data_IF_609271263868
#
_entry.id   IF_609271263868
#
_cell.length_a   1.000
_cell.length_b   1.000
_cell.length_c   1.000
_cell.angle_alpha   90.00
_cell.angle_beta   90.00
_cell.angle_gamma   90.00
#
_symmetry.space_group_name_H-M   'P 1'
#
loop_
_entity.id
_entity.type
_entity.pdbx_description
1 polymer ?
#
# COMPACT_ATOMS: atom_id res chain seq x y z
N UNK A 1 2.62 -9.08 24.43
CA UNK A 1 3.10 -8.39 23.15
C UNK A 1 1.85 -7.43 22.81
N UNK A 2 1.89 -6.15 22.43
CA UNK A 2 1.25 -5.17 22.30
C UNK A 2 0.35 -5.89 20.86
N UNK A 3 1.09 -6.55 20.37
CA UNK A 3 0.58 -6.77 18.77
C UNK A 3 -0.57 -7.31 19.04
N UNK A 4 -1.06 -8.23 20.22
CA UNK A 4 -2.06 -8.75 20.55
C UNK A 4 -3.79 -7.92 20.73
N UNK A 5 -4.71 -8.20 19.77
CA UNK A 5 -5.73 -7.55 20.25
C UNK A 5 -6.00 -6.36 18.47
N UNK A 6 -5.35 -6.54 17.82
CA UNK A 6 -6.00 -6.01 15.73
C UNK A 6 -5.99 -7.39 15.07
N UNK A 7 -7.27 -7.60 14.18
CA UNK A 7 -7.05 -8.49 13.21
C UNK A 7 -6.43 -8.49 11.91
N UNK A 8 -5.09 -8.95 11.84
CA UNK A 8 -4.16 -9.30 10.77
C UNK A 8 -5.18 -9.62 9.59
N UNK A 9 -6.33 -9.31 9.13
CA UNK A 9 -7.35 -9.80 8.54
C UNK A 9 -8.25 -8.91 7.25
N UNK A 10 -9.16 -9.22 6.71
CA UNK A 10 -9.26 -7.75 5.63
C UNK A 10 -10.23 -6.69 6.46
N UNK A 11 -10.01 -5.93 6.03
CA UNK A 11 -10.41 -4.19 6.19
C UNK A 11 -11.90 -4.47 5.71
N UNK A 12 -13.08 -3.67 6.34
CA UNK A 12 -14.41 -3.65 5.33
C UNK A 12 -14.43 -3.00 4.37
N UNK A 13 -12.92 -1.92 4.22
CA UNK A 13 -13.00 -0.90 2.94
C UNK A 13 -12.57 -1.60 1.89
N UNK A 14 -11.75 -3.01 2.08
CA UNK A 14 -11.18 -3.83 1.10
C UNK A 14 -12.57 -4.82 0.46
N UNK A 15 -13.92 -5.02 0.86
CA UNK A 15 -14.87 -5.48 0.74
C UNK A 15 -15.94 -4.67 -0.01
N UNK A 16 -16.71 -5.20 -1.03
CA UNK A 16 -17.89 -4.32 -1.06
C UNK A 16 -19.09 -4.85 -0.29
N UNK A 17 -20.04 -4.16 -0.52
CA UNK A 17 -21.65 -4.65 0.30
C UNK A 17 -21.78 -5.66 0.13
N UNK A 18 -22.28 -6.37 -1.02
CA UNK A 18 -22.14 -7.48 -1.68
C UNK A 18 -21.29 -9.13 -1.02
N UNK A 19 -19.94 -8.36 -1.09
CA UNK A 19 -19.31 -9.03 -0.69
C UNK A 19 -19.41 -9.34 0.82
N UNK A 20 -19.16 -8.37 1.56
CA UNK A 20 -19.40 -8.64 2.94
C UNK A 20 -20.87 -9.12 3.72
N UNK A 21 -21.97 -8.67 2.79
CA UNK A 21 -23.20 -9.58 3.15
C UNK A 21 -22.99 -11.16 2.56
N UNK A 22 -22.25 -11.48 2.09
CA UNK A 22 -21.81 -12.77 1.85
C UNK A 22 -21.03 -13.61 2.88
N UNK A 23 -20.22 -12.93 3.46
CA UNK A 23 -19.24 -13.34 4.42
C UNK A 23 -20.22 -13.11 5.47
N UNK A 24 -20.86 -12.81 5.90
CA UNK A 24 -22.12 -12.38 7.41
C UNK A 24 -22.66 -14.02 6.87
N UNK A 25 -23.60 -14.24 5.68
CA UNK A 25 -24.41 -15.09 5.45
C UNK A 25 -23.75 -16.74 5.76
N UNK A 26 -22.30 -16.83 5.49
CA UNK A 26 -21.81 -17.93 5.50
C UNK A 26 -20.91 -17.79 6.60
N UNK A 27 -21.10 -16.92 7.74
CA UNK A 27 -20.88 -16.73 9.26
C UNK A 27 -19.53 -16.83 9.34
N UNK A 28 -18.96 -16.25 8.72
CA UNK A 28 -17.30 -16.23 8.92
C UNK A 28 -17.01 -14.41 9.72
N UNK A 29 -18.00 -13.71 9.67
CA UNK A 29 -18.34 -12.63 10.96
C UNK A 29 -19.18 -13.09 12.05
N UNK A 30 -18.98 -12.57 13.27
CA UNK A 30 -19.94 -12.84 14.67
C UNK A 30 -20.69 -12.16 14.46
N UNK A 31 -22.15 -13.14 14.79
CA UNK A 31 -23.59 -12.70 14.30
C UNK A 31 -23.99 -11.43 15.48
N UNK A 32 -23.10 -11.06 16.28
CA UNK A 32 -23.36 -9.55 16.68
C UNK A 32 -23.40 -8.82 15.88
N UNK A 33 -22.56 -8.68 14.78
CA UNK A 33 -22.99 -7.92 13.86
C UNK A 33 -23.95 -7.93 12.99
N UNK A 34 -25.15 -7.49 13.33
CA UNK A 34 -26.15 -7.72 12.62
C UNK A 34 -26.58 -6.81 11.07
N UNK A 35 -25.94 -5.27 11.20
CA UNK A 35 -25.73 -4.54 9.81
C UNK A 35 -24.45 -4.28 9.59
N UNK A 36 -24.31 -4.18 8.05
CA UNK A 36 -23.16 -3.58 7.46
C UNK A 36 -22.65 -2.21 7.66
N UNK A 37 -23.59 -1.05 8.23
CA UNK A 37 -23.33 -0.05 8.93
C UNK A 37 -22.52 -0.12 10.24
N UNK A 38 -23.05 -1.28 10.77
CA UNK A 38 -22.15 -1.29 12.39
C UNK A 38 -20.24 -1.45 11.88
N UNK A 39 -20.51 -1.99 10.93
CA UNK A 39 -18.65 -3.17 10.38
C UNK A 39 -18.28 -1.45 10.03
N UNK A 40 -19.05 -0.72 9.43
CA UNK A 40 -18.10 0.82 9.38
C UNK A 40 -18.03 1.86 10.09
N UNK A 41 -17.85 1.46 11.26
CA UNK A 41 -17.61 2.58 12.83
C UNK A 41 -16.85 3.37 12.39
N UNK A 42 -16.14 3.42 11.06
CA UNK A 42 -15.12 4.70 10.94
C UNK A 42 -15.33 5.09 9.59
N UNK A 43 -15.64 5.71 9.06
CA UNK A 43 -16.02 6.23 7.26
C UNK A 43 -14.64 6.29 6.66
N UNK A 44 -14.38 4.89 6.50
CA UNK A 44 -13.08 4.70 5.22
C UNK A 44 -13.34 4.94 4.04
N UNK A 45 -13.07 5.41 3.08
CA UNK A 45 -13.26 5.43 1.58
C UNK A 45 -13.34 4.69 1.12
N UNK A 46 -14.04 3.54 0.19
CA UNK A 46 -13.76 2.58 -0.57
C UNK A 46 -12.49 2.66 -1.12
N UNK A 47 -11.90 1.66 -1.01
CA UNK A 47 -10.73 1.25 -2.01
C UNK A 47 -11.50 1.25 -3.59
N UNK A 48 -10.64 1.54 -4.53
CA UNK A 48 -10.98 1.50 -5.88
C UNK A 48 -9.80 0.10 -6.56
N UNK A 49 -10.92 -0.94 -7.11
CA UNK A 49 -10.02 -1.80 -8.05
C UNK A 49 -8.60 -1.36 -8.46
N UNK A 50 -7.15 -1.64 -8.34
CA UNK A 50 -6.07 -1.19 -8.72
C UNK A 50 -5.86 -1.88 -10.30
N UNK A 51 -6.99 -2.62 -10.22
CA UNK A 51 -6.52 -2.80 -12.40
C UNK A 51 -8.05 -2.25 -12.79
N UNK A 52 -8.55 -1.59 -12.42
CA UNK A 52 -9.98 -1.23 -12.88
C UNK A 52 -9.74 0.39 -13.43
N UNK A 53 -10.44 1.29 -14.13
CA UNK A 53 -10.44 2.05 -14.40
C UNK A 53 -10.29 3.36 -13.83
N UNK A 54 -10.05 3.53 -12.54
CA UNK A 54 -10.16 4.24 -11.79
C UNK A 54 -8.74 5.40 -11.82
N UNK A 55 -9.35 6.92 -11.75
CA UNK A 55 -7.86 7.82 -11.97
C UNK A 55 -6.42 6.61 -10.83
N UNK A 56 -5.49 6.82 -11.92
CA UNK A 56 -4.08 6.14 -11.57
C UNK A 56 -3.30 6.38 -10.12
N UNK A 57 -3.21 7.95 -9.58
CA UNK A 57 -3.55 7.91 -7.92
C UNK A 57 -3.93 7.08 -7.58
N UNK A 58 -5.92 7.01 -7.69
CA UNK A 58 -6.51 6.40 -6.90
C UNK A 58 -6.11 4.68 -6.66
N UNK A 59 -5.96 3.93 -8.09
CA UNK A 59 -5.60 3.14 -7.97
C UNK A 59 -4.75 2.63 -7.47
N UNK A 60 -3.03 3.33 -7.40
CA UNK A 60 -1.90 3.15 -6.95
C UNK A 60 -2.05 3.09 -5.56
N UNK A 61 -3.05 4.05 -4.86
CA UNK A 61 -2.91 4.19 -3.80
C UNK A 61 -4.03 3.58 -2.24
N UNK A 62 -4.57 2.15 -3.25
CA UNK A 62 -5.59 1.29 -2.88
C UNK A 62 -4.65 -0.17 -3.11
N UNK A 63 -3.70 -0.08 -4.01
CA UNK A 63 -2.82 -1.40 -4.24
C UNK A 63 -1.88 -1.14 -2.83
N UNK A 64 -1.31 -0.12 -2.65
CA UNK A 64 0.21 0.07 -1.59
C UNK A 64 -0.71 0.35 -0.44
N UNK A 65 -2.04 0.15 0.06
CA UNK A 65 -2.93 0.53 1.14
C UNK A 65 -3.14 -1.49 1.48
N UNK A 66 -3.77 -2.03 0.17
CA UNK A 66 -3.76 -3.39 0.65
C UNK A 66 -2.57 -4.37 0.63
N UNK A 67 -1.23 -3.69 0.16
CA UNK A 67 -0.09 -4.57 0.14
C UNK A 67 0.96 -4.35 0.84
N UNK A 68 0.72 -3.40 1.53
CA UNK A 68 2.25 -2.97 2.00
C UNK A 68 1.37 -1.90 3.01
N UNK A 69 0.72 -1.33 3.17
CA UNK A 69 0.12 -0.70 4.38
C UNK A 69 0.04 -1.55 5.92
N UNK A 70 -0.13 -2.86 5.69
CA UNK A 70 -0.08 -3.88 6.51
C UNK A 70 1.17 -3.13 7.91
N UNK A 71 2.59 -3.27 7.08
CA UNK A 71 3.65 -3.17 7.82
C UNK A 71 3.83 -1.07 7.82
N UNK A 72 3.69 -0.86 6.90
CA UNK A 72 3.98 0.82 6.39
C UNK A 72 2.97 1.48 6.79
N UNK A 73 2.76 1.79 8.15
CA UNK A 73 2.22 2.86 8.86
C UNK A 73 2.84 2.92 10.53
N UNK A 74 2.16 4.34 11.09
CA UNK A 74 2.48 4.70 12.45
C UNK A 74 2.12 3.38 13.03
N UNK A 75 3.36 3.07 13.50
CA UNK A 75 3.30 2.30 15.01
C UNK A 75 3.54 0.69 14.36
N UNK A 76 3.77 0.14 13.07
CA UNK A 76 3.66 -0.95 12.04
C UNK A 76 4.80 -1.39 12.22
N UNK A 77 5.26 -2.84 11.77
CA UNK A 77 6.21 -3.19 12.55
C UNK A 77 7.66 -2.73 10.36
N UNK A 78 6.91 -1.97 9.21
CA UNK A 78 8.06 -1.82 8.54
C UNK A 78 9.00 -0.70 8.89
N UNK A 79 10.04 -1.03 8.49
CA UNK A 79 11.45 -0.07 8.68
C UNK A 79 11.42 1.42 8.05
N UNK A 80 11.13 1.98 8.26
CA UNK A 80 11.35 3.83 8.12
C UNK A 80 10.03 4.31 9.08
N UNK A 81 9.65 5.59 8.53
CA UNK A 81 8.83 6.30 9.11
C UNK A 81 7.53 7.08 7.73
N UNK A 82 7.50 6.02 6.38
CA UNK A 82 6.24 5.86 5.66
C UNK A 82 4.79 5.87 5.72
N UNK A 83 3.94 6.45 5.84
CA UNK A 83 2.36 5.68 5.63
C UNK A 83 1.55 5.53 4.43
N UNK A 84 1.27 4.11 4.26
CA UNK A 84 0.93 3.96 2.51
C UNK A 84 -0.15 3.67 2.98
N UNK A 85 -1.36 3.88 4.00
CA UNK A 85 -2.79 3.93 4.11
C UNK A 85 -3.63 4.87 3.26
N UNK A 86 -4.67 3.86 2.55
CA UNK A 86 -5.33 5.23 1.40
C UNK A 86 -6.08 6.56 2.41
N UNK A 87 -5.95 6.50 3.21
CA UNK A 87 -6.67 7.69 3.83
C UNK A 87 -5.84 8.82 4.79
N UNK A 88 -4.37 8.37 4.15
CA UNK A 88 -3.42 9.26 4.68
C UNK A 88 -2.98 10.49 3.49
N UNK A 89 -3.58 11.66 3.89
CA UNK A 89 -3.35 12.25 2.29
C UNK A 89 -1.70 12.18 1.65
N UNK A 90 -1.45 12.14 0.80
CA UNK A 90 -0.18 11.85 -0.36
C UNK A 90 0.93 13.02 0.62
N UNK A 91 1.05 14.20 0.41
CA UNK A 91 1.75 14.91 1.21
C UNK A 91 1.73 14.28 3.02
N UNK A 92 1.47 13.81 3.53
CA UNK A 92 1.44 13.30 4.81
C UNK A 92 1.80 12.15 4.75
N UNK A 93 2.39 10.96 3.50
CA UNK A 93 2.48 9.93 3.88
C UNK A 93 4.27 9.62 3.59
N UNK A 94 5.16 10.75 3.97
CA UNK A 94 6.97 11.17 3.61
C UNK A 94 7.45 9.90 2.60
N UNK A 95 5.90 9.94 1.55
CA UNK A 95 6.78 9.05 0.28
C UNK A 95 7.62 9.95 -0.39
N UNK A 96 6.75 11.21 -0.74
CA UNK A 96 7.26 12.27 -2.76
C UNK A 96 8.19 12.96 -2.00
N UNK A 97 9.64 12.73 -2.92
CA UNK A 97 10.52 13.57 -2.28
C UNK A 97 11.70 13.21 -0.86
N UNK A 98 10.86 12.36 -0.43
CA UNK A 98 11.35 11.91 1.18
C UNK A 98 12.66 11.40 1.28
N UNK A 99 13.53 11.42 1.80
CA UNK A 99 14.87 10.97 2.26
C UNK A 99 14.82 9.36 2.87
N UNK A 100 15.43 8.24 2.02
CA UNK A 100 14.97 7.06 2.17
C UNK A 100 15.74 7.42 3.85
N UNK A 101 15.09 6.78 5.04
CA UNK A 101 16.29 6.38 6.55
C UNK A 101 16.51 4.98 6.41
N UNK A 102 15.88 4.45 5.64
CA UNK A 102 16.79 2.79 5.68
C UNK A 102 15.98 2.18 4.06
N UNK A 103 17.32 1.36 3.62
CA UNK A 103 16.33 0.39 2.22
C UNK A 103 16.45 0.94 0.63
N UNK A 104 17.89 2.45 0.48
CA UNK A 104 18.44 2.07 -0.49
C UNK A 104 18.84 0.91 -0.94
N UNK A 105 18.98 0.87 -2.63
CA UNK A 105 19.47 -0.26 -3.29
C UNK A 105 20.95 0.38 -4.00
N UNK A 106 22.14 -0.42 -3.36
CA UNK A 106 23.47 -0.03 -4.01
C UNK A 106 23.69 -0.89 -5.35
N UNK A 107 22.88 -1.73 -5.94
CA UNK A 107 23.41 -2.12 -7.03
C UNK A 107 22.51 -1.51 -8.32
N UNK A 108 22.38 -0.46 -8.12
CA UNK A 108 21.53 0.12 -9.48
C UNK A 108 21.59 1.49 -9.70
N UNK A 109 22.92 1.91 -9.50
CA UNK A 109 23.81 3.41 -9.70
C UNK A 109 23.14 4.52 -9.30
N UNK A 110 22.18 4.78 -8.61
CA UNK A 110 21.39 5.77 -8.10
C UNK A 110 21.46 5.90 -6.92
N UNK A 111 23.04 5.58 -6.28
CA UNK A 111 22.51 5.91 -4.48
C UNK A 111 21.97 7.04 -4.01
N UNK A 112 22.41 8.17 -3.94
CA UNK A 112 23.20 9.55 -3.57
C UNK A 112 21.26 10.33 -3.99
N UNK A 113 20.84 10.18 -5.54
CA UNK A 113 19.69 10.44 -5.97
C UNK A 113 18.53 9.36 -5.12
N UNK A 114 18.56 8.57 -4.79
CA UNK A 114 17.40 7.65 -4.72
C UNK A 114 16.47 8.26 -3.33
N UNK A 115 15.10 8.52 -3.71
CA UNK A 115 13.92 8.84 -2.91
C UNK A 115 13.30 7.89 -2.47
N UNK A 116 12.46 7.79 -1.73
CA UNK A 116 11.24 6.70 -1.51
C UNK A 116 10.32 7.23 -2.64
N UNK A 117 10.04 7.93 -2.84
CA UNK A 117 9.57 8.31 -4.25
C UNK A 117 9.99 9.71 -5.03
N UNK A 118 10.25 9.81 -6.36
CA UNK A 118 10.65 10.80 -7.15
C UNK A 118 9.68 11.14 -8.29
N UNK A 119 8.85 11.92 -8.08
CA UNK A 119 7.38 12.19 -9.20
C UNK A 119 8.80 12.30 -10.59
N UNK A 120 7.90 11.59 -11.53
CA UNK A 120 8.30 11.01 -13.00
C UNK A 120 9.53 10.41 -13.30
N UNK A 121 10.26 9.55 -11.76
CA UNK A 121 11.50 8.84 -12.20
C UNK A 121 10.90 7.52 -11.12
N UNK A 122 10.95 6.38 -11.92
CA UNK A 122 10.64 5.16 -11.31
C UNK A 122 11.92 4.53 -10.39
N UNK A 123 13.03 4.96 -11.39
CA UNK A 123 14.13 4.34 -11.57
C UNK A 123 15.17 5.20 -10.19
N UNK A 124 14.46 6.35 -9.88
CA UNK A 124 14.99 6.88 -8.64
C UNK A 124 14.39 6.67 -7.33
N UNK A 125 13.52 6.04 -7.59
CA UNK A 125 12.16 5.31 -6.38
C UNK A 125 12.66 3.86 -5.66
N UNK A 126 12.77 4.41 -4.50
CA UNK A 126 12.60 2.85 -3.42
C UNK A 126 11.61 1.88 -3.72
N UNK A 127 10.15 2.73 -3.27
CA UNK A 127 9.22 2.12 -3.84
C UNK A 127 9.31 0.93 -4.53
N UNK A 128 9.19 1.76 -6.20
CA UNK A 128 9.36 0.80 -7.78
C UNK A 128 10.45 -0.49 -7.67
N UNK A 129 11.33 0.47 -7.19
CA UNK A 129 13.01 -0.45 -7.41
C UNK A 129 12.81 -1.87 -5.96
N UNK A 130 12.68 -1.40 -4.97
CA UNK A 130 11.83 -2.82 -4.52
C UNK A 130 11.43 -3.96 -5.09
N UNK A 131 10.23 -3.37 -5.38
CA UNK A 131 8.95 -4.12 -5.75
C UNK A 131 9.42 -4.67 -7.00
N UNK A 132 10.00 -4.25 -8.04
CA UNK A 132 10.55 -4.71 -9.43
C UNK A 132 12.05 -5.12 -8.83
N UNK A 133 12.32 -5.54 -7.95
CA UNK A 133 13.87 -6.62 -7.71
C UNK A 133 13.69 -7.15 -6.82
N UNK A 134 14.27 -9.02 -6.29
CA UNK A 134 14.23 -9.87 -6.65
C UNK A 134 15.13 -10.13 -5.19
N UNK A 135 15.55 -10.94 -4.68
CA UNK A 135 16.64 -11.08 -3.22
C UNK A 135 16.37 -10.00 -2.59
N UNK A 136 17.70 -9.78 -1.56
CA UNK A 136 17.50 -9.33 -0.10
C UNK A 136 16.94 -7.65 -0.21
N UNK A 137 17.24 -7.02 -1.46
CA UNK A 137 16.06 -5.60 -1.70
C UNK A 137 14.41 -5.50 -1.62
N UNK A 138 13.76 -6.79 -1.96
CA UNK A 138 12.53 -7.14 -2.36
C UNK A 138 11.80 -6.77 -1.50
N UNK A 139 10.74 -6.36 -1.65
CA UNK A 139 9.29 -5.99 -1.02
C UNK A 139 7.83 -6.70 -1.67
N UNK A 140 7.29 -7.68 -1.28
CA UNK A 140 7.18 -8.00 0.21
C UNK A 140 8.50 -8.71 0.85
N UNK A 141 9.27 -8.79 1.67
CA UNK A 141 10.26 -9.66 2.14
C UNK A 141 10.18 -10.79 2.18
N UNK A 142 9.03 -11.13 2.76
CA UNK A 142 8.66 -12.45 2.90
C UNK A 142 7.39 -13.27 1.61
N UNK A 143 7.03 -14.57 1.55
CA UNK A 143 5.74 -14.79 0.80
C UNK A 143 5.94 -14.34 -0.56
N UNK A 144 7.02 -14.00 -1.36
CA UNK A 144 7.38 -13.82 -3.12
C UNK A 144 8.25 -14.15 -3.39
N UNK A 145 8.42 -15.00 -4.64
CA UNK A 145 9.62 -15.40 -5.42
C UNK A 145 9.52 -14.76 -6.59
N UNK A 146 8.42 -13.87 -7.17
CA UNK A 146 8.53 -13.39 -8.58
C UNK A 146 7.97 -12.39 -8.34
N UNK A 147 8.13 -11.51 -9.17
CA UNK A 147 7.48 -9.66 -9.58
C UNK A 147 6.23 -9.64 -9.45
N UNK A 148 5.37 -8.82 -9.14
CA UNK A 148 4.13 -8.82 -9.34
C UNK A 148 4.13 -7.81 -10.64
N UNK A 149 4.08 -8.11 -11.95
CA UNK A 149 4.22 -7.26 -13.20
C UNK A 149 2.79 -6.52 -13.08
N UNK A 150 1.64 -6.66 -13.08
CA UNK A 150 0.55 -5.47 -12.66
C UNK A 150 0.68 -4.70 -11.67
N UNK A 151 1.06 -4.81 -11.00
CA UNK A 151 1.70 -3.72 -9.55
C UNK A 151 2.30 -3.59 -9.47
N UNK A 152 3.88 -3.47 -10.05
CA UNK A 152 5.07 -2.97 -10.62
C UNK A 152 4.62 -1.87 -11.39
N UNK A 153 3.72 -2.76 -12.42
CA UNK A 153 3.64 -1.40 -13.78
C UNK A 153 2.93 -0.40 -13.48
N UNK A 154 1.19 -0.75 -12.19
CA UNK A 154 0.64 0.45 -12.02
C UNK A 154 1.47 1.16 -10.99
N UNK A 155 2.38 1.00 -10.13
CA UNK A 155 3.56 2.07 -9.45
C UNK A 155 4.28 2.57 -10.65
N UNK A 156 5.10 2.32 -11.80
CA UNK A 156 5.75 3.14 -12.49
C UNK A 156 4.51 4.18 -13.07
N UNK A 157 2.98 3.71 -13.83
CA UNK A 157 2.35 4.57 -14.39
C UNK A 157 1.91 5.99 -13.50
N UNK A 158 1.71 4.86 -12.00
CA UNK A 158 1.56 6.52 -10.69
C UNK A 158 2.82 7.28 -11.09
N UNK A 159 3.89 6.73 -10.71
CA UNK A 159 5.37 7.59 -10.27
C UNK A 159 5.35 8.72 -12.06
N UNK A 160 5.00 8.23 -13.03
CA UNK A 160 5.44 8.87 -14.36
C UNK A 160 4.42 9.96 -14.04
N UNK A 161 3.20 9.81 -13.67
CA UNK A 161 2.09 10.54 -14.13
C UNK A 161 2.45 11.45 -12.94
N UNK A 162 3.27 11.83 -11.49
CA UNK A 162 3.83 13.02 -11.14
C UNK A 162 4.45 13.96 -11.68
N UNK A 163 4.59 15.29 -11.84
CA UNK A 163 5.32 16.14 -12.02
C UNK A 163 6.08 16.65 -11.03
N UNK A 164 5.24 16.41 -9.81
CA UNK A 164 5.31 17.55 -8.43
C UNK A 164 5.27 16.72 -7.17
N UNK A 165 5.66 17.06 -6.07
CA UNK A 165 5.59 16.39 -4.90
C UNK A 165 4.20 17.30 -4.43
N UNK A 166 2.78 16.88 -3.85
CA UNK A 166 1.83 17.99 -3.00
C UNK A 166 2.33 18.67 -1.90
#
# INVERSE_FOLDING_TARGET
TDAAGTTLGFEAAQLSDAALQGLLDLGYVDRRVTTVGALRGTSRAPLVPPFGAAPVAERARSYLHVNCSGCHRPGGPGRGDIDLRAETPFGATRLCNAEPGEGRIWDVGVWDEQRNLVPGEPGYSILYLRMNTLGIFRMPPLGTDVVHAEGTALMAEWIESLSACP
#
